data_IF_132058510918
#
_entry.id   IF_132058510918
#
_cell.length_a   1.000
_cell.length_b   1.000
_cell.length_c   1.000
_cell.angle_alpha   90.00
_cell.angle_beta   90.00
_cell.angle_gamma   90.00
#
_symmetry.space_group_name_H-M   'P 1'
#
loop_
_entity.id
_entity.type
_entity.pdbx_description
1 polymer ?
#
# COMPACT_ATOMS: atom_id res chain seq x y z
N UNK A 1 -20.74 30.40 -45.76
CA UNK A 1 -20.26 29.94 -44.24
C UNK A 1 -21.32 28.98 -43.99
N UNK A 2 -20.57 28.05 -44.59
CA UNK A 2 -20.73 26.64 -44.56
C UNK A 2 -20.35 26.21 -42.71
N UNK A 3 -21.19 25.54 -42.02
CA UNK A 3 -21.19 25.20 -40.49
C UNK A 3 -21.47 23.68 -40.51
N UNK A 4 -20.15 22.94 -40.59
CA UNK A 4 -20.28 21.25 -40.76
C UNK A 4 -19.77 20.59 -39.36
N UNK A 5 -20.87 20.84 -38.34
CA UNK A 5 -20.91 19.85 -37.08
C UNK A 5 -20.73 18.36 -37.31
N UNK A 6 -19.93 17.85 -37.77
CA UNK A 6 -19.69 16.30 -37.37
C UNK A 6 -19.62 15.76 -36.15
N UNK A 7 -20.94 15.68 -35.36
CA UNK A 7 -20.87 14.63 -34.04
C UNK A 7 -20.84 13.07 -34.30
N UNK A 8 -19.47 13.25 -33.89
CA UNK A 8 -18.93 11.52 -33.64
C UNK A 8 -19.07 11.34 -32.44
N UNK A 9 -20.18 10.55 -32.17
CA UNK A 9 -20.73 9.95 -31.02
C UNK A 9 -20.08 8.30 -30.86
N UNK A 10 -19.51 8.20 -30.57
CA UNK A 10 -18.93 6.81 -31.25
C UNK A 10 -18.72 6.03 -29.09
N UNK A 11 -19.46 5.99 -28.81
CA UNK A 11 -19.84 6.17 -26.73
C UNK A 11 -20.15 4.57 -26.99
N UNK A 12 -18.76 3.89 -27.17
CA UNK A 12 -18.60 2.24 -26.66
C UNK A 12 -19.39 1.83 -25.42
N UNK A 13 -20.98 1.40 -25.43
CA UNK A 13 -21.49 1.02 -24.24
C UNK A 13 -20.83 -0.66 -23.96
N UNK A 14 -20.08 -0.54 -22.67
CA UNK A 14 -20.23 -1.70 -21.78
C UNK A 14 -19.70 -0.84 -20.64
N UNK A 15 -20.47 -1.15 -19.48
CA UNK A 15 -20.47 -1.36 -17.97
C UNK A 15 -21.51 -1.24 -17.55
N UNK A 16 -22.23 -2.93 -17.28
CA UNK A 16 -23.71 -2.79 -16.46
C UNK A 16 -23.62 -3.17 -15.27
N UNK A 17 -22.15 -3.93 -14.56
CA UNK A 17 -22.32 -4.68 -13.57
C UNK A 17 -21.66 -4.25 -12.69
N UNK A 18 -20.78 -2.89 -12.72
CA UNK A 18 -20.13 -2.37 -11.72
C UNK A 18 -20.88 -1.22 -10.94
N UNK A 19 -22.04 -1.03 -11.04
CA UNK A 19 -22.87 -0.06 -10.08
C UNK A 19 -23.13 -0.32 -8.50
N UNK A 20 -23.79 -1.72 -8.68
CA UNK A 20 -24.44 -1.94 -7.28
C UNK A 20 -23.46 -2.29 -6.32
N UNK A 21 -22.23 -3.02 -6.57
CA UNK A 21 -21.49 -3.47 -5.79
C UNK A 21 -20.65 -1.89 -5.24
N UNK A 22 -20.13 -1.13 -5.81
CA UNK A 22 -20.03 0.20 -5.46
C UNK A 22 -20.50 1.24 -4.84
N UNK A 23 -21.92 0.77 -5.02
CA UNK A 23 -23.46 1.59 -4.20
C UNK A 23 -23.54 1.45 -3.01
N UNK A 24 -23.43 0.38 -2.84
CA UNK A 24 -23.26 -0.64 -1.47
C UNK A 24 -21.90 -0.28 -0.39
N UNK A 25 -20.63 -0.44 -0.61
CA UNK A 25 -20.01 0.02 -0.11
C UNK A 25 -19.43 1.71 0.44
N UNK A 26 -20.32 2.64 -0.61
CA UNK A 26 -19.98 4.14 -0.45
C UNK A 26 -21.08 4.31 0.81
N UNK A 27 -22.46 3.67 0.88
CA UNK A 27 -23.52 3.67 2.35
C UNK A 27 -22.91 2.86 3.41
N UNK A 28 -21.75 2.23 3.20
CA UNK A 28 -21.06 1.54 4.37
C UNK A 28 -20.78 2.77 5.10
N UNK A 29 -19.68 3.23 4.16
CA UNK A 29 -18.80 4.22 4.44
C UNK A 29 -19.57 5.59 5.00
N UNK A 30 -20.49 6.11 4.62
CA UNK A 30 -21.39 6.68 5.20
C UNK A 30 -22.05 6.54 6.69
N UNK A 31 -22.40 5.35 6.77
CA UNK A 31 -22.71 4.86 7.66
C UNK A 31 -22.06 4.87 8.93
N UNK A 32 -20.51 4.24 8.51
CA UNK A 32 -19.58 4.35 9.29
C UNK A 32 -18.95 5.87 9.62
N UNK A 33 -18.78 6.57 9.33
CA UNK A 33 -17.77 8.38 9.84
C UNK A 33 -19.59 8.90 9.81
N UNK A 34 -20.49 8.52 10.26
CA UNK A 34 -21.42 9.48 10.61
C UNK A 34 -21.58 9.07 12.44
N UNK A 35 -21.51 7.49 12.54
CA UNK A 35 -21.71 6.68 13.76
C UNK A 35 -19.89 7.43 14.36
N UNK A 36 -18.83 7.32 14.02
CA UNK A 36 -17.80 7.68 14.43
C UNK A 36 -17.47 9.12 15.01
N UNK A 37 -18.68 9.98 14.31
CA UNK A 37 -18.13 11.62 14.41
C UNK A 37 -19.15 11.48 15.57
N UNK A 38 -20.48 10.87 15.60
CA UNK A 38 -21.56 11.06 16.52
C UNK A 38 -20.97 10.57 18.00
N UNK A 39 -20.19 9.57 18.20
CA UNK A 39 -19.41 9.24 19.41
C UNK A 39 -18.29 9.67 19.41
N UNK A 40 -17.51 10.54 19.02
CA UNK A 40 -16.46 11.04 19.18
C UNK A 40 -16.93 12.47 19.63
N UNK A 41 -18.12 13.46 19.14
CA UNK A 41 -18.49 14.30 20.05
C UNK A 41 -19.14 14.39 21.16
N UNK A 42 -20.21 12.76 21.23
CA UNK A 42 -20.73 12.47 22.98
C UNK A 42 -19.87 12.35 23.37
N UNK A 43 -18.22 11.63 23.23
CA UNK A 43 -17.01 11.68 24.49
C UNK A 43 -16.37 12.94 24.59
N UNK A 44 -16.24 14.00 24.05
CA UNK A 44 -15.96 15.33 23.82
C UNK A 44 -16.77 16.42 24.68
N UNK A 45 -17.86 16.00 24.41
CA UNK A 45 -19.02 17.22 24.95
C UNK A 45 -19.44 16.20 26.49
N UNK A 46 -19.77 15.47 26.45
CA UNK A 46 -20.23 14.57 27.68
C UNK A 46 -19.15 14.05 28.80
N UNK A 47 -18.10 14.15 28.34
CA UNK A 47 -17.01 14.64 29.12
C UNK A 47 -16.53 13.17 29.97
N UNK A 48 -16.80 11.93 28.93
CA UNK A 48 -16.42 10.70 29.25
C UNK A 48 -15.17 10.25 29.47
N UNK A 49 -14.15 10.90 28.44
CA UNK A 49 -12.81 11.05 28.40
C UNK A 49 -12.14 11.50 29.94
N UNK A 50 -11.12 10.29 30.76
CA UNK A 50 -10.15 10.88 31.29
C UNK A 50 -8.85 12.01 31.14
N UNK A 51 -8.76 12.89 32.34
CA UNK A 51 -7.23 13.67 31.58
C UNK A 51 -6.14 13.42 31.28
N UNK A 52 -5.83 12.04 31.42
CA UNK A 52 -4.44 11.39 31.57
C UNK A 52 -4.06 11.02 29.71
N UNK A 53 -5.04 11.16 29.02
CA UNK A 53 -4.39 10.25 27.37
C UNK A 53 -5.66 11.20 26.32
N UNK A 54 -4.68 10.99 25.12
CA UNK A 54 -5.74 12.12 24.02
C UNK A 54 -6.75 10.51 23.67
N UNK A 55 -7.47 11.15 23.77
CA UNK A 55 -9.09 10.43 23.38
C UNK A 55 -8.33 9.55 21.60
N UNK A 56 -8.63 8.56 22.24
CA UNK A 56 -7.89 7.28 20.74
C UNK A 56 -9.51 6.33 20.64
N UNK A 57 -10.14 6.59 18.82
CA UNK A 57 -10.75 5.30 18.94
C UNK A 57 -10.66 4.77 17.66
N UNK A 58 -10.46 3.29 17.91
CA UNK A 58 -9.67 2.58 16.69
C UNK A 58 -10.99 1.13 16.15
N UNK A 59 -11.19 1.73 14.83
CA UNK A 59 -12.63 1.28 14.05
C UNK A 59 -12.01 -0.24 13.11
N UNK A 60 -12.17 -0.94 13.26
CA UNK A 60 -11.46 -2.17 12.50
C UNK A 60 -12.76 -2.65 11.20
N UNK A 61 -12.18 -3.32 9.94
CA UNK A 61 -13.33 -3.26 8.55
C UNK A 61 -12.56 -4.53 8.38
N UNK A 62 -13.40 -5.74 8.62
CA UNK A 62 -12.99 -6.91 7.87
C UNK A 62 -13.61 -7.52 6.50
N UNK A 63 -13.09 -8.36 6.13
CA UNK A 63 -13.35 -9.05 4.63
C UNK A 63 -12.28 -10.16 4.42
N UNK A 64 -13.38 -11.34 3.64
CA UNK A 64 -12.72 -12.75 4.30
C UNK A 64 -10.89 -12.62 3.46
N UNK A 65 -11.06 -11.94 2.86
CA UNK A 65 -9.19 -12.17 2.12
C UNK A 65 -8.71 -10.88 2.97
N UNK A 66 -9.15 -9.95 3.72
CA UNK A 66 -8.52 -8.55 4.45
C UNK A 66 -7.91 -7.54 3.14
N UNK A 67 -8.07 -7.85 2.30
CA UNK A 67 -7.28 -7.11 0.64
C UNK A 67 -7.57 -6.01 -0.13
N UNK A 68 -9.10 -6.23 -0.56
CA UNK A 68 -10.05 -5.27 -1.52
C UNK A 68 -10.91 -4.96 -1.33
N UNK A 69 -11.49 -5.49 -0.46
CA UNK A 69 -13.43 -4.62 0.06
C UNK A 69 -12.67 -3.85 1.67
N UNK A 70 -12.05 -4.78 2.86
CA UNK A 70 -11.90 -3.71 3.82
C UNK A 70 -11.11 -2.55 3.50
N UNK A 71 -10.08 -2.89 2.60
CA UNK A 71 -8.95 -1.42 2.61
C UNK A 71 -9.86 -0.80 1.67
N UNK A 72 -10.28 -0.79 0.53
CA UNK A 72 -11.12 0.23 -0.06
C UNK A 72 -12.46 1.02 1.00
N UNK A 73 -12.76 0.16 1.53
CA UNK A 73 -13.87 1.09 2.87
C UNK A 73 -13.13 1.38 3.94
N UNK A 74 -11.59 1.27 4.46
CA UNK A 74 -10.85 1.62 5.34
C UNK A 74 -10.28 3.38 4.75
N UNK A 75 -9.75 3.14 3.67
CA UNK A 75 -9.71 4.44 2.73
C UNK A 75 -10.54 5.38 2.65
N UNK A 76 -11.35 5.13 1.76
CA UNK A 76 -12.20 5.82 1.55
C UNK A 76 -13.08 6.24 2.94
N UNK A 77 -13.41 5.50 4.18
CA UNK A 77 -13.87 6.19 5.19
C UNK A 77 -13.31 6.86 6.12
N UNK A 78 -11.62 7.02 5.75
CA UNK A 78 -10.42 7.43 6.32
C UNK A 78 -10.56 9.25 5.49
N UNK A 79 -10.83 8.89 4.11
CA UNK A 79 -10.60 10.26 3.26
C UNK A 79 -12.13 11.27 3.83
N UNK A 80 -12.79 10.87 3.85
CA UNK A 80 -14.38 11.14 4.14
C UNK A 80 -14.37 11.68 5.56
N UNK A 81 -13.92 10.53 6.46
CA UNK A 81 -14.43 11.47 7.91
C UNK A 81 -12.93 12.73 8.10
N UNK A 82 -11.58 12.40 7.80
CA UNK A 82 -10.91 13.69 7.59
C UNK A 82 -11.13 14.85 6.92
N UNK A 83 -12.37 14.84 5.69
CA UNK A 83 -13.31 16.16 5.15
C UNK A 83 -13.84 16.32 6.47
N UNK A 84 -14.57 15.62 6.63
CA UNK A 84 -15.81 15.75 7.91
C UNK A 84 -15.39 16.69 9.05
N UNK A 85 -14.39 16.03 9.59
CA UNK A 85 -13.48 16.54 10.91
C UNK A 85 -12.91 17.83 10.57
N UNK A 86 -12.43 17.85 9.21
CA UNK A 86 -11.78 19.56 9.04
C UNK A 86 -12.93 20.35 8.56
N UNK A 87 -13.82 20.33 8.08
CA UNK A 87 -15.01 21.47 7.92
C UNK A 87 -15.54 21.70 9.52
N UNK A 88 -15.64 20.72 10.28
CA UNK A 88 -15.44 20.90 12.01
C UNK A 88 -16.80 21.88 11.65
N UNK A 89 -18.02 21.04 11.88
CA UNK A 89 -19.72 21.33 11.29
C UNK A 89 -19.85 22.09 12.57
N UNK A 90 -19.93 23.06 13.44
CA UNK A 90 -20.59 23.87 14.22
C UNK A 90 -19.34 23.80 15.71
N UNK A 91 -17.82 23.85 15.12
CA UNK A 91 -17.23 24.03 15.65
C UNK A 91 -16.54 23.42 17.20
N UNK A 92 -17.88 21.72 17.03
CA UNK A 92 -17.75 21.16 18.05
C UNK A 92 -16.52 21.01 18.28
N UNK A 93 -15.75 20.58 18.04
CA UNK A 93 -14.20 19.72 17.86
C UNK A 93 -13.13 20.93 17.91
N UNK A 94 -13.03 20.89 19.65
CA UNK A 94 -12.15 21.89 19.79
C UNK A 94 -10.43 21.65 19.95
N UNK A 95 -10.19 20.42 20.00
CA UNK A 95 -8.37 19.79 20.04
C UNK A 95 -8.55 19.27 18.90
N UNK A 96 -7.34 19.45 18.61
CA UNK A 96 -6.91 18.94 17.00
C UNK A 96 -7.11 17.11 16.95
N UNK A 97 -7.41 16.84 15.96
CA UNK A 97 -8.11 15.77 15.50
C UNK A 97 -7.18 14.90 14.70
N UNK A 98 -6.63 13.60 14.48
CA UNK A 98 -5.69 12.59 13.39
C UNK A 98 -6.81 11.45 13.05
N UNK A 99 -6.23 11.51 11.72
CA UNK A 99 -7.17 10.07 11.75
C UNK A 99 -6.12 9.33 10.78
N UNK A 100 -5.07 8.31 11.11
CA UNK A 100 -4.53 7.06 10.41
C UNK A 100 -5.44 6.16 10.00
N UNK A 101 -4.80 5.29 8.92
CA UNK A 101 -5.00 4.11 8.54
C UNK A 101 -4.23 3.12 8.35
N UNK A 102 -4.32 1.80 8.78
CA UNK A 102 -3.53 0.95 8.50
C UNK A 102 -3.85 -0.86 8.47
N UNK A 103 -3.47 -0.81 7.23
CA UNK A 103 -3.70 -2.51 6.63
C UNK A 103 -3.04 -3.93 7.22
N UNK A 104 -3.32 -4.51 8.05
CA UNK A 104 -2.68 -5.63 8.50
C UNK A 104 -2.37 -6.76 8.07
N UNK A 105 -2.92 -6.78 6.85
CA UNK A 105 -2.57 -7.94 5.64
C UNK A 105 -1.89 -7.46 4.40
N UNK A 106 -1.80 -5.84 3.99
CA UNK A 106 -1.16 -5.65 3.34
C UNK A 106 0.98 -5.55 4.09
N UNK A 107 0.47 -4.91 5.14
CA UNK A 107 2.11 -4.64 5.91
C UNK A 107 2.46 -5.87 5.83
N UNK A 108 1.99 -7.20 6.24
CA UNK A 108 2.84 -8.17 6.41
C UNK A 108 3.00 -8.98 4.64
N UNK A 109 2.45 -8.73 4.02
CA UNK A 109 3.02 -8.87 2.50
C UNK A 109 3.78 -8.04 2.08
N UNK A 110 4.14 -6.92 2.28
CA UNK A 110 5.42 -6.20 1.85
C UNK A 110 6.64 -6.55 2.72
N UNK A 111 6.59 -7.05 3.93
CA UNK A 111 7.30 -7.07 4.38
C UNK A 111 8.02 -8.68 3.84
N UNK A 112 7.74 -9.53 3.62
CA UNK A 112 7.86 -11.00 3.31
C UNK A 112 8.35 -10.41 1.81
N UNK A 113 8.27 -9.53 1.14
CA UNK A 113 8.41 -9.45 0.03
C UNK A 113 9.49 -8.63 -0.49
N UNK A 114 9.80 -7.61 0.47
CA UNK A 114 11.28 -6.97 0.79
C UNK A 114 12.25 -8.16 1.59
N UNK A 115 12.00 -9.03 2.22
CA UNK A 115 12.94 -9.80 2.95
C UNK A 115 13.54 -10.61 1.75
N UNK A 116 12.75 -11.46 0.35
CA UNK A 116 12.73 -12.59 -0.31
C UNK A 116 13.48 -11.50 -1.21
N UNK A 117 13.64 -10.31 -1.55
CA UNK A 117 14.19 -9.51 -2.76
C UNK A 117 15.22 -9.21 -2.19
N UNK A 118 15.98 -9.04 -0.76
CA UNK A 118 17.13 -9.46 -0.21
C UNK A 118 17.72 -10.29 -0.71
N UNK A 119 17.09 -11.64 -0.27
CA UNK A 119 17.78 -12.97 -0.02
C UNK A 119 18.02 -13.21 -1.68
N UNK A 120 17.19 -12.74 -2.44
CA UNK A 120 17.59 -12.84 -3.96
C UNK A 120 18.89 -12.57 -4.73
N UNK A 121 18.57 -10.95 -4.34
CA UNK A 121 19.97 -10.39 -3.88
C UNK A 121 21.39 -11.20 -3.46
N UNK A 122 21.33 -11.19 -2.41
CA UNK A 122 22.25 -12.38 -1.40
C UNK A 122 22.89 -13.39 -2.23
N UNK A 123 21.97 -13.95 -2.93
CA UNK A 123 21.97 -15.30 -3.82
C UNK A 123 22.81 -15.12 -4.81
N UNK A 124 22.42 -14.12 -5.46
CA UNK A 124 22.83 -13.93 -7.08
C UNK A 124 24.66 -13.04 -7.08
N UNK A 125 24.55 -12.09 -6.12
CA UNK A 125 26.08 -11.95 -5.46
C UNK A 125 26.94 -12.82 -5.32
N UNK A 126 26.59 -13.34 -4.37
CA UNK A 126 27.59 -15.26 -4.06
C UNK A 126 27.61 -16.01 -5.25
N UNK A 127 27.07 -15.63 -6.30
CA UNK A 127 27.19 -16.87 -7.28
C UNK A 127 28.06 -16.03 -8.60
N UNK A 128 27.91 -14.82 -8.24
CA UNK A 128 28.63 -13.81 -9.51
C UNK A 128 30.13 -13.85 -8.60
N UNK A 129 30.25 -13.72 -7.18
CA UNK A 129 31.72 -14.14 -6.64
C UNK A 129 32.26 -15.57 -7.13
N UNK A 130 32.03 -16.42 -7.19
CA UNK A 130 32.20 -17.97 -7.39
C UNK A 130 32.86 -17.37 -8.31
N UNK A 131 32.02 -17.51 -9.51
CA UNK A 131 32.50 -17.81 -10.78
C UNK A 131 34.01 -16.71 -11.52
N UNK A 132 33.89 -15.56 -10.91
CA UNK A 132 35.08 -14.91 -10.85
C UNK A 132 36.26 -15.12 -10.73
N UNK A 133 36.17 -15.84 -9.08
CA UNK A 133 37.23 -16.09 -8.39
C UNK A 133 37.86 -17.59 -9.16
N UNK A 134 37.37 -18.70 -9.95
CA UNK A 134 37.43 -19.51 -10.74
C UNK A 134 38.36 -19.74 -12.24
N UNK A 135 37.69 -18.11 -13.14
CA UNK A 135 38.53 -18.11 -14.33
C UNK A 135 39.84 -16.97 -14.28
N UNK A 136 40.19 -16.84 -12.93
CA UNK A 136 41.50 -16.75 -12.57
C UNK A 136 43.07 -16.74 -12.59
N UNK A 137 42.78 -18.69 -12.64
CA UNK A 137 43.40 -19.62 -12.35
C UNK A 137 44.25 -20.27 -13.54
N UNK A 138 44.35 -20.37 -14.96
CA UNK A 138 44.46 -20.18 -16.01
C UNK A 138 45.22 -19.52 -17.05
N UNK A 139 45.93 -18.65 -16.30
CA UNK A 139 46.84 -17.53 -17.04
C UNK A 139 47.98 -17.34 -16.65
N UNK A 140 49.03 -18.66 -15.95
CA UNK A 140 49.99 -18.54 -15.25
C UNK A 140 50.97 -19.06 -15.85
N UNK A 141 51.85 -19.48 -16.18
CA UNK A 141 53.01 -19.98 -16.56
C UNK A 141 52.65 -21.02 -18.15
N UNK A 142 53.40 -20.16 -19.03
CA UNK A 142 53.59 -21.09 -20.34
C UNK A 142 54.82 -20.21 -20.72
N UNK A 143 55.76 -19.55 -20.87
CA UNK A 143 56.85 -18.60 -20.52
C UNK A 143 58.05 -19.21 -20.48
N UNK A 144 59.01 -20.04 -21.19
CA UNK A 144 60.19 -19.62 -21.13
C UNK A 144 60.95 -21.21 -20.45
N UNK A 145 62.03 -22.13 -20.66
CA UNK A 145 63.17 -22.05 -21.74
C UNK A 145 63.50 -23.39 -21.83
N UNK A 146 64.16 -23.87 -23.00
CA UNK A 146 65.53 -24.75 -22.84
C UNK A 146 65.65 -25.11 -22.07
N UNK A 147 66.10 -27.25 -21.88
CA UNK A 147 67.98 -27.41 -21.66
C UNK A 147 67.50 -28.97 -21.78
N UNK A 148 68.04 -29.50 -23.13
CA UNK A 148 68.82 -30.81 -23.21
C UNK A 148 68.89 -31.96 -22.74
N UNK A 149 69.14 -32.71 -23.61
CA UNK A 149 69.83 -33.99 -23.61
C UNK A 149 69.50 -35.68 -23.11
N UNK A 150 70.06 -36.31 -23.64
CA UNK A 150 70.83 -37.82 -23.75
C UNK A 150 70.30 -38.80 -23.37
N UNK A 151 69.68 -39.85 -24.71
CA UNK A 151 70.15 -41.16 -24.41
C UNK A 151 69.52 -42.23 -24.29
N UNK A 152 68.93 -43.72 -24.17
CA UNK A 152 69.81 -45.19 -24.43
C UNK A 152 68.54 -45.71 -25.53
#
# INVERSE_FOLDING_TARGET
>A
KDNNDNNNSNNNSRNGNDNDNTVSCKKMVDQWVQRVVEALVEAIVDGGHGHALPLRMSVHAGSELGRHRSVVVVETAAKKLRNVLRTNHGNRITQPVSVGTHHRDMERRNNNNTARRREKKKKMMTTTTTTTTHRSKQNELDDDDDDDDDDD
#
